data_IF_212090570973
#
_entry.id   IF_212090570973
#
_cell.length_a   1.000
_cell.length_b   1.000
_cell.length_c   1.000
_cell.angle_alpha   90.00
_cell.angle_beta   90.00
_cell.angle_gamma   90.00
#
_symmetry.space_group_name_H-M   'P 1'
#
loop_
_entity.id
_entity.type
_entity.pdbx_description
1 polymer ?
#
# COMPACT_ATOMS: atom_id res chain seq x y z
N UNK A 1 42.01 31.88 -55.44
CA UNK A 1 40.83 31.40 -55.37
C UNK A 1 41.93 29.88 -55.14
N UNK A 2 41.62 29.02 -54.04
CA UNK A 2 42.21 27.75 -53.56
C UNK A 2 41.03 27.19 -53.03
N UNK A 3 40.44 26.19 -53.91
CA UNK A 3 39.42 24.96 -53.46
C UNK A 3 39.62 24.27 -52.35
N UNK A 4 39.10 24.51 -51.07
CA UNK A 4 39.28 23.47 -50.01
C UNK A 4 38.57 22.43 -50.29
N UNK A 5 39.08 21.50 -50.84
CA UNK A 5 38.58 20.25 -50.86
C UNK A 5 38.32 19.38 -49.45
N UNK A 6 36.64 19.34 -49.33
CA UNK A 6 36.21 18.63 -48.40
C UNK A 6 36.23 16.98 -48.11
N UNK A 7 37.01 16.70 -47.30
CA UNK A 7 37.76 15.58 -47.74
C UNK A 7 36.09 14.41 -46.52
N UNK A 8 35.62 14.35 -47.22
CA UNK A 8 34.41 13.84 -47.02
C UNK A 8 34.57 11.70 -45.97
N UNK A 9 35.21 12.13 -45.02
CA UNK A 9 35.13 11.21 -44.40
C UNK A 9 34.06 9.77 -45.01
N UNK A 10 34.12 8.76 -45.66
CA UNK A 10 33.30 7.83 -45.73
C UNK A 10 33.10 7.06 -44.53
N UNK A 11 32.32 7.41 -43.71
CA UNK A 11 32.01 6.24 -42.25
C UNK A 11 31.81 4.78 -43.35
N UNK A 12 32.65 4.02 -43.24
CA UNK A 12 32.79 2.66 -43.18
C UNK A 12 30.83 1.99 -42.65
N UNK A 13 30.13 2.35 -43.50
CA UNK A 13 28.92 1.54 -42.96
C UNK A 13 28.78 -0.03 -42.71
N UNK A 14 29.65 -0.45 -41.70
CA UNK A 14 29.62 -1.96 -41.31
C UNK A 14 28.09 -2.11 -41.96
N UNK A 15 28.24 -3.71 -43.04
CA UNK A 15 27.27 -3.73 -43.25
C UNK A 15 26.68 -5.02 -41.99
N UNK A 16 25.66 -4.36 -41.46
CA UNK A 16 25.01 -5.65 -40.71
C UNK A 16 24.72 -7.06 -41.46
N UNK A 17 25.11 -7.99 -40.89
CA UNK A 17 24.74 -9.11 -41.25
C UNK A 17 23.26 -9.33 -41.89
N UNK A 18 23.27 -10.42 -42.32
CA UNK A 18 21.43 -10.41 -42.82
C UNK A 18 21.01 -10.93 -41.92
N UNK A 19 21.13 -11.42 -41.02
CA UNK A 19 20.65 -11.91 -39.68
C UNK A 19 19.99 -10.89 -38.59
N UNK A 20 20.89 -9.88 -38.30
CA UNK A 20 21.15 -8.82 -37.56
C UNK A 20 20.01 -8.06 -38.10
N UNK A 21 20.13 -7.97 -39.73
CA UNK A 21 18.96 -6.99 -40.52
C UNK A 21 17.61 -7.45 -39.64
N UNK A 22 17.49 -8.91 -40.37
CA UNK A 22 15.94 -9.63 -40.18
C UNK A 22 15.12 -9.79 -38.93
N UNK A 23 16.43 -9.98 -37.50
CA UNK A 23 15.91 -9.77 -36.31
C UNK A 23 15.69 -8.43 -36.38
N UNK A 24 16.28 -7.39 -36.17
CA UNK A 24 15.85 -6.21 -36.34
C UNK A 24 14.47 -5.67 -37.06
N UNK A 25 14.05 -6.34 -38.07
CA UNK A 25 12.80 -5.90 -39.06
C UNK A 25 11.50 -7.01 -38.28
N UNK A 26 12.08 -7.88 -37.33
CA UNK A 26 11.18 -8.62 -36.75
C UNK A 26 10.72 -7.76 -35.73
N UNK A 27 12.09 -7.00 -34.76
CA UNK A 27 11.42 -6.53 -33.35
C UNK A 27 10.62 -4.69 -33.65
N UNK A 28 11.06 -4.43 -34.90
CA UNK A 28 10.19 -3.17 -35.22
C UNK A 28 9.21 -3.23 -35.91
N UNK A 29 8.78 -4.68 -36.29
CA UNK A 29 7.21 -5.27 -36.49
C UNK A 29 6.60 -5.22 -35.41
N UNK A 30 7.27 -5.42 -34.10
CA UNK A 30 6.17 -5.64 -33.06
C UNK A 30 5.72 -3.79 -32.67
N UNK A 31 6.33 -2.83 -33.46
CA UNK A 31 6.23 -1.62 -33.06
C UNK A 31 6.86 -1.09 -31.77
N UNK A 32 7.99 -1.21 -31.25
CA UNK A 32 8.97 -1.13 -30.10
C UNK A 32 9.68 0.25 -30.48
N UNK A 33 10.03 0.59 -29.99
CA UNK A 33 10.64 2.27 -29.63
C UNK A 33 12.04 1.60 -30.07
N UNK A 34 13.27 2.82 -30.53
CA UNK A 34 14.84 2.16 -30.54
C UNK A 34 15.18 1.95 -29.23
N UNK A 35 14.95 2.22 -28.25
CA UNK A 35 15.47 2.11 -26.75
C UNK A 35 15.41 1.11 -26.43
N UNK A 36 14.25 -0.21 -26.50
CA UNK A 36 13.60 -1.22 -26.24
C UNK A 36 14.38 -1.93 -27.19
N UNK A 37 14.65 -1.84 -28.50
CA UNK A 37 15.77 -3.02 -29.37
C UNK A 37 16.47 -2.47 -29.34
N UNK A 38 17.42 -1.77 -29.10
CA UNK A 38 18.71 -1.63 -28.49
C UNK A 38 19.24 -2.18 -27.19
N UNK A 39 18.00 -2.17 -26.61
CA UNK A 39 18.29 -3.13 -24.96
C UNK A 39 18.19 -4.80 -25.77
N UNK A 40 17.80 -5.29 -26.61
CA UNK A 40 17.72 -6.47 -26.87
C UNK A 40 19.21 -6.78 -27.41
N UNK A 41 19.52 -5.51 -28.43
CA UNK A 41 21.14 -5.91 -29.01
C UNK A 41 22.11 -5.75 -28.00
N UNK A 42 21.90 -5.16 -27.22
CA UNK A 42 23.38 -5.20 -25.97
C UNK A 42 23.05 -6.17 -25.04
N UNK A 43 22.14 -6.60 -25.11
CA UNK A 43 22.03 -8.11 -24.50
C UNK A 43 22.30 -9.35 -25.30
N UNK A 44 22.53 -9.12 -26.72
CA UNK A 44 23.03 -10.34 -27.38
C UNK A 44 21.92 -11.57 -27.95
N UNK A 45 20.52 -10.96 -27.91
CA UNK A 45 19.44 -11.83 -28.50
C UNK A 45 19.83 -11.48 -29.68
N UNK A 46 19.48 -12.61 -30.42
CA UNK A 46 19.33 -13.10 -32.21
C UNK A 46 17.87 -13.64 -31.96
N UNK A 47 17.37 -14.32 -33.32
CA UNK A 47 16.03 -14.59 -33.86
C UNK A 47 16.07 -16.05 -33.25
N UNK A 48 17.48 -17.09 -33.18
CA UNK A 48 17.56 -18.01 -32.37
C UNK A 48 16.86 -18.12 -30.82
N UNK A 49 17.13 -16.92 -30.26
CA UNK A 49 16.99 -16.81 -29.34
C UNK A 49 15.90 -15.87 -27.98
N UNK A 50 15.15 -15.82 -29.63
CA UNK A 50 13.48 -15.37 -29.39
C UNK A 50 12.79 -16.53 -29.80
N UNK A 51 13.05 -17.42 -30.17
CA UNK A 51 12.26 -18.76 -30.07
C UNK A 51 11.87 -19.38 -29.28
N UNK A 52 13.13 -19.19 -27.77
CA UNK A 52 13.24 -19.98 -26.59
C UNK A 52 13.13 -19.16 -24.88
N UNK A 53 12.97 -17.85 -25.69
CA UNK A 53 13.23 -16.25 -24.35
C UNK A 53 11.75 -16.38 -23.49
N UNK A 54 11.96 -16.49 -22.27
CA UNK A 54 11.15 -16.55 -21.08
C UNK A 54 10.24 -15.29 -20.58
N UNK A 55 9.01 -15.98 -20.27
CA UNK A 55 8.35 -14.10 -19.90
C UNK A 55 9.31 -13.66 -18.84
N UNK A 56 9.61 -14.17 -17.86
CA UNK A 56 10.76 -13.85 -16.83
C UNK A 56 11.83 -12.67 -17.61
N UNK A 57 12.51 -13.25 -18.55
CA UNK A 57 13.70 -12.42 -19.27
C UNK A 57 13.21 -11.41 -19.74
N UNK A 58 11.80 -11.38 -20.77
CA UNK A 58 11.33 -10.32 -21.02
C UNK A 58 10.89 -9.34 -20.30
N UNK A 59 10.40 -9.30 -18.95
CA UNK A 59 9.94 -8.54 -18.41
C UNK A 59 11.39 -7.86 -17.49
N UNK A 60 12.71 -8.69 -17.39
CA UNK A 60 13.71 -8.22 -16.84
C UNK A 60 14.25 -7.26 -17.95
N UNK A 61 14.23 -7.50 -19.10
CA UNK A 61 14.56 -6.75 -20.44
C UNK A 61 14.09 -5.44 -20.59
N UNK A 62 12.77 -5.21 -20.51
CA UNK A 62 11.64 -4.19 -20.43
C UNK A 62 10.96 -4.14 -19.44
N UNK A 63 11.97 -3.44 -17.81
CA UNK A 63 11.40 -3.65 -16.75
C UNK A 63 10.38 -1.58 -16.93
N UNK A 64 9.75 -1.75 -15.65
CA UNK A 64 8.87 -0.45 -15.49
C UNK A 64 9.85 1.01 -15.81
N UNK A 65 9.26 1.93 -16.45
CA UNK A 65 7.87 2.16 -16.71
C UNK A 65 7.31 1.54 -18.19
N UNK A 66 8.16 1.09 -18.70
CA UNK A 66 7.92 0.93 -20.31
C UNK A 66 6.52 -0.33 -20.06
N UNK A 67 5.87 -0.70 -19.47
CA UNK A 67 5.14 -1.78 -19.51
C UNK A 67 4.08 -2.09 -20.94
N UNK A 68 3.91 -0.47 -21.73
CA UNK A 68 3.29 -0.51 -22.58
C UNK A 68 3.96 -1.38 -23.90
N UNK A 69 5.26 -0.96 -23.68
CA UNK A 69 6.28 -1.93 -24.82
C UNK A 69 6.53 -3.48 -24.49
N UNK A 70 6.41 -3.42 -23.17
CA UNK A 70 6.30 -4.98 -22.93
C UNK A 70 5.30 -5.56 -23.62
N UNK A 71 4.22 -5.10 -23.22
CA UNK A 71 2.81 -5.51 -23.80
C UNK A 71 3.04 -5.82 -25.41
N UNK A 72 3.69 -4.27 -25.95
CA UNK A 72 3.86 -5.21 -27.61
C UNK A 72 4.36 -5.83 -27.74
N UNK A 73 5.77 -6.06 -27.60
CA UNK A 73 6.55 -7.18 -27.34
C UNK A 73 5.91 -8.54 -27.66
N UNK A 74 5.56 -9.06 -26.29
CA UNK A 74 4.61 -10.40 -25.94
C UNK A 74 3.60 -10.47 -26.75
N UNK A 75 3.05 -9.73 -27.18
CA UNK A 75 1.77 -9.68 -28.07
C UNK A 75 2.92 -10.09 -29.41
N UNK A 76 3.33 -9.18 -30.19
CA UNK A 76 4.16 -9.62 -31.26
C UNK A 76 4.77 -10.87 -31.19
N UNK A 77 5.40 -11.02 -30.44
CA UNK A 77 6.40 -12.09 -30.54
C UNK A 77 5.42 -13.58 -30.33
N UNK A 78 4.40 -13.34 -29.95
CA UNK A 78 3.48 -14.61 -29.59
C UNK A 78 2.45 -14.86 -30.90
N UNK A 79 2.41 -13.47 -31.98
CA UNK A 79 2.37 -13.65 -33.57
C UNK A 79 3.11 -14.27 -34.29
N UNK A 80 4.27 -14.03 -34.03
CA UNK A 80 5.08 -14.42 -34.74
C UNK A 80 5.61 -16.11 -34.51
N UNK A 81 5.25 -16.48 -32.89
CA UNK A 81 5.86 -17.98 -33.10
C UNK A 81 4.46 -18.62 -32.90
N UNK A 82 3.57 -18.06 -33.20
CA UNK A 82 2.16 -18.91 -33.70
C UNK A 82 2.46 -19.13 -35.28
N UNK A 83 3.07 -18.31 -36.20
CA UNK A 83 3.04 -18.04 -37.97
C UNK A 83 4.76 -19.83 -37.83
N UNK A 84 5.53 -19.78 -36.84
CA UNK A 84 6.73 -20.62 -36.83
C UNK A 84 6.29 -22.15 -35.97
N UNK A 85 4.95 -22.29 -35.73
CA UNK A 85 4.54 -23.59 -34.71
C UNK A 85 5.01 -23.52 -33.68
N UNK A 86 5.22 -22.51 -32.99
CA UNK A 86 6.45 -22.35 -31.37
C UNK A 86 5.31 -22.14 -30.28
N UNK A 87 5.45 -22.70 -29.34
CA UNK A 87 4.90 -22.51 -28.03
C UNK A 87 4.40 -20.99 -27.66
N UNK A 88 3.37 -20.49 -27.54
CA UNK A 88 3.09 -18.88 -27.32
C UNK A 88 4.08 -18.70 -25.69
N UNK A 89 4.52 -17.72 -25.78
CA UNK A 89 5.18 -16.92 -24.38
C UNK A 89 4.46 -16.61 -23.33
N UNK A 90 3.95 -17.88 -22.34
CA UNK A 90 3.60 -18.43 -21.53
C UNK A 90 2.19 -17.46 -21.04
N UNK A 91 0.90 -17.74 -21.71
CA UNK A 91 -0.21 -16.98 -20.70
C UNK A 91 -0.09 -18.52 -19.62
N UNK A 92 -0.20 -18.77 -18.35
CA UNK A 92 -0.54 -19.81 -17.69
C UNK A 92 -1.46 -20.78 -18.11
N UNK A 93 -0.73 -21.85 -19.13
CA UNK A 93 -1.53 -23.02 -18.82
C UNK A 93 -0.58 -24.30 -19.11
N UNK A 94 -0.48 -24.96 -18.75
CA UNK A 94 0.00 -26.58 -18.65
C UNK A 94 0.66 -27.16 -19.80
N UNK A 95 1.97 -27.93 -19.35
CA UNK A 95 2.69 -29.31 -19.90
C UNK A 95 3.18 -29.73 -19.01
N UNK A 96 3.34 -31.09 -19.07
CA UNK A 96 3.04 -32.12 -17.99
C UNK A 96 4.55 -32.78 -17.40
N UNK A 97 4.03 -33.55 -16.48
CA UNK A 97 5.50 -33.96 -15.66
C UNK A 97 6.43 -34.60 -15.78
N UNK A 98 7.33 -35.26 -15.02
CA UNK A 98 7.89 -36.21 -14.38
C UNK A 98 7.35 -36.74 -12.92
N UNK A 99 6.47 -38.01 -12.17
CA UNK A 99 6.71 -38.79 -11.54
C UNK A 99 6.73 -38.62 -10.03
N UNK A 100 5.13 -38.01 -9.66
CA UNK A 100 5.03 -38.48 -7.90
C UNK A 100 5.32 -38.20 -6.73
N UNK A 101 4.60 -38.02 -5.38
CA UNK A 101 3.52 -38.52 -5.08
C UNK A 101 2.57 -37.66 -4.31
N UNK A 102 1.36 -38.14 -4.19
CA UNK A 102 -0.11 -37.25 -3.10
C UNK A 102 -0.64 -36.73 -4.19
N UNK A 103 -1.75 -36.93 -3.61
CA UNK A 103 -3.12 -36.47 -4.81
C UNK A 103 -3.26 -34.95 -4.14
N UNK A 104 -2.77 -34.08 -4.45
CA UNK A 104 -3.34 -32.33 -4.57
C UNK A 104 -4.53 -32.46 -5.32
N UNK A 105 -5.91 -32.54 -4.55
CA UNK A 105 -6.99 -32.04 -5.38
C UNK A 105 -6.69 -31.07 -6.18
N UNK A 106 -6.62 -31.06 -7.09
CA UNK A 106 -6.33 -29.89 -8.47
C UNK A 106 -7.75 -28.82 -7.75
N UNK A 107 -7.41 -27.52 -7.33
CA UNK A 107 -8.60 -26.77 -6.95
C UNK A 107 -8.21 -25.76 -8.07
N UNK A 108 -9.15 -25.45 -8.19
CA UNK A 108 -9.49 -24.46 -9.01
C UNK A 108 -8.99 -22.82 -8.42
N UNK A 109 -8.12 -21.70 -8.73
CA UNK A 109 -8.58 -20.70 -8.80
C UNK A 109 -9.36 -20.01 -7.75
N UNK A 110 -10.37 -19.89 -8.18
CA UNK A 110 -11.77 -19.38 -7.89
C UNK A 110 -11.90 -20.07 -5.87
N UNK A 111 -11.74 -21.49 -6.40
CA UNK A 111 -12.47 -22.47 -4.92
C UNK A 111 -11.41 -22.34 -3.77
N UNK A 112 -9.75 -21.66 -4.10
CA UNK A 112 -9.09 -21.44 -3.43
C UNK A 112 -9.17 -20.18 -2.17
N UNK A 113 -10.31 -20.25 -1.34
CA UNK A 113 -10.72 -19.38 -0.64
C UNK A 113 -9.94 -19.28 0.85
N UNK A 114 -10.36 -18.13 1.49
CA UNK A 114 -9.62 -17.96 2.67
C UNK A 114 -10.25 -18.98 3.56
N UNK A 115 -11.23 -19.76 4.07
CA UNK A 115 -11.78 -20.41 4.95
C UNK A 115 -11.16 -21.97 4.53
N UNK A 116 -10.73 -22.39 3.14
CA UNK A 116 -10.09 -23.63 2.56
C UNK A 116 -8.43 -23.92 3.00
N UNK A 117 -8.16 -22.29 2.80
CA UNK A 117 -6.83 -22.48 3.55
C UNK A 117 -6.46 -22.74 4.85
N UNK A 118 -7.27 -21.74 5.38
CA UNK A 118 -7.17 -22.08 6.55
C UNK A 118 -7.48 -23.19 7.47
N UNK A 119 -8.35 -24.43 6.89
CA UNK A 119 -8.66 -25.14 7.18
C UNK A 119 -7.98 -26.51 7.07
N UNK A 120 -7.14 -26.27 5.56
CA UNK A 120 -6.16 -26.96 5.30
C UNK A 120 -4.80 -26.67 5.85
N UNK A 121 -4.76 -25.88 6.80
CA UNK A 121 -3.28 -25.54 7.71
C UNK A 121 -3.44 -26.12 8.83
N UNK A 122 -2.68 -26.96 9.49
CA UNK A 122 -2.89 -27.16 10.59
C UNK A 122 -3.10 -26.01 12.02
N UNK A 123 -2.06 -24.89 11.16
CA UNK A 123 -2.13 -23.58 12.51
C UNK A 123 -3.12 -22.37 11.98
N UNK A 124 -3.67 -23.16 11.00
CA UNK A 124 -5.02 -22.28 10.44
C UNK A 124 -6.07 -22.50 11.26
N UNK A 125 -6.26 -24.06 11.50
CA UNK A 125 -7.27 -24.44 12.49
C UNK A 125 -6.50 -24.64 13.93
N UNK A 126 -5.94 -24.39 13.96
CA UNK A 126 -5.06 -23.99 15.51
C UNK A 126 -6.37 -22.75 16.06
N UNK A 127 -5.72 -21.77 14.96
CA UNK A 127 -6.23 -20.27 15.31
C UNK A 127 -7.83 -20.09 15.36
N UNK A 128 -8.90 -20.91 14.15
CA UNK A 128 -10.15 -21.01 14.27
C UNK A 128 -10.73 -21.57 15.70
N UNK A 129 -9.80 -22.63 16.28
CA UNK A 129 -10.69 -23.38 17.39
C UNK A 129 -10.11 -22.58 18.62
N UNK A 130 -9.06 -21.69 18.71
CA UNK A 130 -8.71 -20.27 19.60
C UNK A 130 -9.74 -19.57 19.30
N UNK A 131 -10.27 -18.87 18.42
CA UNK A 131 -11.02 -18.05 18.28
C UNK A 131 -12.52 -17.94 18.36
N UNK A 132 -12.96 -19.28 18.25
CA UNK A 132 -14.63 -19.77 18.94
C UNK A 132 -14.35 -20.15 20.48
N UNK A 133 -13.40 -20.17 20.94
CA UNK A 133 -13.67 -19.80 22.53
C UNK A 133 -12.97 -18.60 22.82
N UNK A 134 -12.23 -17.77 21.98
CA UNK A 134 -11.26 -16.60 22.65
C UNK A 134 -11.90 -15.29 21.22
N UNK A 135 -13.31 -14.54 21.58
CA UNK A 135 -13.21 -13.96 19.65
C UNK A 135 -12.70 -12.88 19.26
N UNK A 136 -11.42 -12.92 19.25
CA UNK A 136 -10.42 -11.65 19.15
C UNK A 136 -8.86 -12.46 18.68
N UNK A 137 -8.35 -11.64 17.78
CA UNK A 137 -6.93 -12.64 17.01
C UNK A 137 -5.84 -11.67 17.79
N UNK A 138 -4.94 -11.96 18.42
CA UNK A 138 -3.47 -11.48 18.55
C UNK A 138 -2.91 -10.99 17.09
N UNK A 139 -1.66 -10.27 17.09
CA UNK A 139 -0.58 -9.69 16.10
C UNK A 139 -0.07 -11.41 15.32
N UNK A 140 0.05 -11.83 16.20
CA UNK A 140 0.28 -13.12 15.70
C UNK A 140 -0.37 -14.31 15.09
N UNK A 141 -1.33 -14.07 15.68
CA UNK A 141 -2.55 -14.87 14.56
C UNK A 141 -2.99 -14.23 13.29
N UNK A 142 -3.12 -12.90 13.33
CA UNK A 142 -3.22 -11.90 11.71
C UNK A 142 -2.38 -12.17 11.13
N UNK A 143 -0.65 -12.25 11.93
CA UNK A 143 0.55 -12.68 10.74
C UNK A 143 0.35 -14.08 10.19
N UNK A 144 -0.04 -15.28 11.03
CA UNK A 144 -0.34 -16.31 10.27
C UNK A 144 -1.18 -16.64 9.37
N UNK A 145 -2.69 -15.73 9.57
CA UNK A 145 -3.48 -15.92 8.32
C UNK A 145 -3.10 -14.98 7.56
N UNK A 146 -2.53 -14.02 7.79
CA UNK A 146 -1.65 -13.75 6.28
C UNK A 146 -1.16 -14.12 5.39
N UNK A 147 0.11 -14.98 6.04
CA UNK A 147 0.74 -16.03 5.79
C UNK A 147 -0.18 -17.24 4.95
N UNK A 148 -0.82 -18.12 5.71
CA UNK A 148 -1.63 -18.91 4.91
C UNK A 148 -2.41 -18.36 4.10
N UNK A 149 -3.35 -17.27 4.22
CA UNK A 149 -3.68 -17.18 3.12
C UNK A 149 -2.99 -16.40 1.67
N UNK A 150 -1.95 -15.46 1.54
CA UNK A 150 -1.54 -14.73 0.82
C UNK A 150 -0.10 -15.94 0.11
N UNK A 151 0.50 -16.69 0.90
CA UNK A 151 1.83 -17.72 0.50
C UNK A 151 1.32 -18.72 0.11
N UNK A 152 0.19 -19.91 0.64
CA UNK A 152 -0.21 -20.58 -0.16
C UNK A 152 -1.39 -20.54 -1.55
N UNK A 153 -1.51 -19.32 -1.23
CA UNK A 153 -2.50 -19.00 -2.79
C UNK A 153 -1.61 -18.44 -3.63
N UNK A 154 -0.25 -18.20 -3.75
CA UNK A 154 0.44 -17.34 -4.30
C UNK A 154 2.15 -18.92 -4.73
N UNK A 155 2.02 -19.66 -3.82
CA UNK A 155 2.59 -20.82 -4.31
C UNK A 155 2.07 -21.77 -5.30
N UNK A 156 0.44 -21.62 -5.24
CA UNK A 156 -0.54 -22.59 -6.26
C UNK A 156 -0.75 -21.54 -7.70
N UNK A 157 -0.92 -20.22 -7.03
CA UNK A 157 -1.57 -19.44 -8.64
C UNK A 157 -1.24 -18.19 -8.97
N UNK A 158 0.28 -17.43 -8.20
CA UNK A 158 1.29 -16.50 -8.24
C UNK A 158 0.18 -15.25 -7.54
N UNK A 159 0.12 -14.17 -7.61
CA UNK A 159 0.20 -12.85 -6.97
C UNK A 159 -1.44 -13.21 -6.91
N UNK A 160 -2.06 -12.56 -5.87
CA UNK A 160 -3.45 -12.45 -6.00
C UNK A 160 -3.52 -11.13 -6.53
N UNK A 161 -4.80 -10.69 -6.93
CA UNK A 161 -5.60 -9.68 -7.98
C UNK A 161 -6.31 -8.75 -6.89
N UNK A 162 -6.47 -7.38 -6.76
CA UNK A 162 -6.96 -6.44 -6.35
C UNK A 162 -8.27 -7.02 -5.59
N UNK A 163 -8.97 -7.76 -6.80
CA UNK A 163 -10.70 -8.40 -6.49
C UNK A 163 -10.40 -9.61 -5.84
N UNK A 164 -9.08 -10.53 -5.91
CA UNK A 164 -9.01 -11.43 -4.97
C UNK A 164 -8.72 -10.78 -3.75
N UNK A 165 -8.51 -9.72 -3.21
CA UNK A 165 -7.38 -9.40 -1.93
C UNK A 165 -9.44 -8.96 -1.16
N UNK A 166 -9.82 -8.16 -2.10
CA UNK A 166 -11.23 -7.84 -1.66
C UNK A 166 -12.43 -9.30 -1.17
N UNK A 167 -12.22 -10.44 -2.11
CA UNK A 167 -12.98 -11.26 -1.46
C UNK A 167 -12.33 -12.04 -0.70
N UNK A 168 -10.83 -12.40 -0.40
CA UNK A 168 -10.56 -12.88 0.70
C UNK A 168 -10.67 -12.06 1.99
N UNK A 169 -10.69 -10.94 2.14
CA UNK A 169 -10.97 -10.22 3.16
C UNK A 169 -12.45 -9.60 3.79
N UNK A 170 -13.33 -10.31 2.72
CA UNK A 170 -14.46 -10.52 3.43
C UNK A 170 -15.06 -11.80 3.89
N UNK A 171 -14.09 -12.86 2.94
CA UNK A 171 -14.09 -14.32 4.02
C UNK A 171 -13.66 -13.92 4.81
N UNK A 172 -12.38 -13.63 5.16
CA UNK A 172 -11.76 -13.25 6.72
C UNK A 172 -12.89 -12.83 7.88
N UNK A 173 -13.47 -11.49 7.51
CA UNK A 173 -14.09 -10.88 8.35
C UNK A 173 -15.76 -11.34 8.36
N UNK A 174 -15.93 -12.53 7.49
CA UNK A 174 -16.99 -13.69 8.33
C UNK A 174 -16.27 -14.74 9.36
N UNK A 175 -15.21 -14.99 8.76
CA UNK A 175 -14.75 -16.58 9.87
C UNK A 175 -14.12 -15.34 11.75
N UNK A 176 -13.63 -13.52 11.29
CA UNK A 176 -13.51 -13.36 12.23
C UNK A 176 -14.65 -12.12 12.02
N UNK A 177 -15.28 -12.01 12.83
CA UNK A 177 -16.34 -10.74 12.83
C UNK A 177 -15.65 -9.57 13.83
N UNK A 178 -14.89 -9.80 14.98
CA UNK A 178 -14.30 -9.20 15.73
C UNK A 178 -13.01 -8.39 14.84
N UNK A 179 -12.73 -8.82 13.68
CA UNK A 179 -11.86 -8.05 12.44
C UNK A 179 -12.03 -7.76 11.17
N UNK A 180 -12.85 -6.13 11.14
CA UNK A 180 -13.79 -5.79 9.73
C UNK A 180 -12.73 -5.69 8.76
N UNK A 181 -13.13 -6.02 7.57
CA UNK A 181 -12.57 -6.60 6.11
C UNK A 181 -11.26 -5.30 5.71
N UNK A 182 -11.57 -4.11 6.54
CA UNK A 182 -10.13 -3.21 6.03
C UNK A 182 -9.43 -3.19 6.50
N UNK A 183 -9.15 -4.50 7.80
CA UNK A 183 -7.59 -5.05 8.16
C UNK A 183 -7.01 -5.47 7.21
N UNK A 184 -7.68 -6.03 7.02
CA UNK A 184 -7.14 -7.39 5.69
C UNK A 184 -6.63 -6.89 4.21
N UNK A 185 -7.94 -5.85 3.70
CA UNK A 185 -7.87 -5.42 2.59
C UNK A 185 -8.14 -4.27 2.37
N UNK A 186 -8.19 -3.64 1.85
CA UNK A 186 -8.70 -1.77 1.60
C UNK A 186 -8.39 -1.18 0.72
N UNK A 187 -9.35 -1.35 -0.64
CA UNK A 187 -9.03 -0.73 -2.11
C UNK A 187 -8.40 0.63 -1.95
N UNK A 188 -8.09 1.17 -3.14
CA UNK A 188 -7.85 2.60 -3.09
C UNK A 188 -8.98 3.29 -3.68
N UNK A 189 -9.75 2.85 -4.00
CA UNK A 189 -10.95 3.15 -4.60
C UNK A 189 -12.24 2.53 -4.06
N UNK A 190 -13.16 3.69 -3.84
CA UNK A 190 -14.57 3.27 -3.02
C UNK A 190 -15.65 3.44 -4.36
N UNK A 191 -16.95 3.36 -4.56
CA UNK A 191 -17.88 3.33 -5.38
C UNK A 191 -18.82 4.32 -4.53
N UNK A 192 -19.46 5.32 -5.32
CA UNK A 192 -20.10 6.52 -4.69
C UNK A 192 -21.86 5.78 -4.72
N UNK A 193 -22.40 6.32 -4.25
CA UNK A 193 -24.12 5.92 -4.36
C UNK A 193 -24.97 5.93 -5.62
N UNK A 194 -23.87 6.65 -6.62
CA UNK A 194 -24.03 6.62 -7.84
C UNK A 194 -23.71 5.40 -8.65
N UNK A 195 -22.37 4.27 -8.27
CA UNK A 195 -21.76 3.71 -8.84
C UNK A 195 -20.67 4.56 -9.35
N UNK A 196 -20.27 5.61 -9.35
CA UNK A 196 -18.90 6.25 -9.65
C UNK A 196 -17.63 5.79 -8.78
N UNK A 197 -16.70 5.67 -9.39
CA UNK A 197 -15.16 4.97 -8.66
C UNK A 197 -14.67 6.37 -8.25
N UNK A 198 -14.59 6.51 -6.83
CA UNK A 198 -13.71 7.42 -6.42
C UNK A 198 -12.79 7.06 -5.70
N UNK A 199 -11.32 7.68 -6.05
CA UNK A 199 -10.20 7.41 -5.48
C UNK A 199 -9.96 7.90 -3.95
N UNK A 200 -9.92 6.78 -3.01
CA UNK A 200 -9.83 7.41 -1.40
C UNK A 200 -7.86 7.44 -1.13
N UNK A 201 -7.46 7.45 -2.01
CA UNK A 201 -5.74 7.05 -1.59
C UNK A 201 -4.94 6.64 -3.21
N UNK A 202 -4.35 6.97 -2.65
CA UNK A 202 -2.60 6.38 -3.59
C UNK A 202 -2.18 4.84 -3.78
N UNK A 203 -2.51 4.28 -2.60
CA UNK A 203 -1.97 2.78 -2.82
C UNK A 203 -3.18 1.78 -1.79
N UNK A 204 -3.50 1.05 -2.28
CA UNK A 204 -4.22 -0.16 -1.37
C UNK A 204 -3.41 -0.60 0.16
N UNK A 205 -4.40 -0.77 0.94
CA UNK A 205 -3.59 -1.57 2.38
C UNK A 205 -4.35 -2.69 2.79
N UNK A 206 -3.66 -3.03 3.54
CA UNK A 206 -4.24 -4.02 4.38
C UNK A 206 -3.09 -5.34 4.59
N UNK A 207 -3.20 -6.55 5.63
CA UNK A 207 -2.66 -7.12 6.08
C UNK A 207 -2.58 -8.41 4.53
N UNK A 208 -3.19 -8.28 4.03
CA UNK A 208 -2.99 -9.48 2.54
C UNK A 208 -2.42 -8.59 1.42
N UNK A 209 -2.40 -7.17 1.23
CA UNK A 209 -1.89 -6.46 0.45
C UNK A 209 -0.36 -6.18 0.70
N UNK A 210 -0.15 -6.01 2.03
CA UNK A 210 1.40 -5.73 2.40
C UNK A 210 2.02 -6.95 2.13
N UNK A 211 1.37 -8.18 2.26
CA UNK A 211 2.32 -9.23 2.35
C UNK A 211 1.97 -9.91 0.54
N UNK A 212 0.78 -9.71 -0.52
CA UNK A 212 0.78 -9.63 -1.43
C UNK A 212 1.90 -9.03 -2.37
N UNK A 213 2.13 -7.94 -2.11
CA UNK A 213 3.79 -7.03 -2.67
C UNK A 213 4.61 -7.78 -2.00
N UNK A 214 4.81 -7.81 -0.56
CA UNK A 214 6.40 -7.65 0.01
C UNK A 214 6.28 -9.89 -0.26
N UNK A 215 5.98 -10.12 -0.59
CA UNK A 215 5.90 -11.69 -0.54
C UNK A 215 7.31 -12.58 -1.40
N UNK A 216 8.11 -12.68 -0.13
CA UNK A 216 9.55 -13.59 -0.65
C UNK A 216 9.21 -14.89 -0.34
N UNK A 217 9.30 -16.06 -1.66
CA UNK A 217 9.59 -17.25 -1.58
C UNK A 217 10.30 -17.41 -0.92
N UNK A 218 10.30 -18.75 0.00
CA UNK A 218 11.09 -19.10 1.53
C UNK A 218 13.15 -19.29 1.19
N UNK A 219 13.62 -18.40 1.23
CA UNK A 219 14.63 -18.41 1.33
C UNK A 219 15.33 -18.20 2.53
N UNK A 220 16.25 -18.47 3.59
CA UNK A 220 16.38 -18.54 4.70
C UNK A 220 16.92 -17.12 5.38
N UNK A 221 16.26 -16.18 6.32
CA UNK A 221 16.53 -15.35 7.07
C UNK A 221 17.04 -13.98 6.83
N UNK A 222 16.72 -12.39 7.04
CA UNK A 222 16.73 -12.02 8.40
C UNK A 222 15.62 -10.91 8.94
N UNK A 223 15.43 -10.76 9.85
CA UNK A 223 14.47 -9.42 10.27
C UNK A 223 14.46 -8.36 10.73
N UNK A 224 13.63 -7.58 10.47
CA UNK A 224 13.81 -5.70 11.32
C UNK A 224 12.26 -5.22 10.63
N UNK A 225 11.87 -4.81 11.68
CA UNK A 225 10.25 -4.45 11.89
C UNK A 225 9.64 -3.09 11.18
N UNK A 226 8.05 -3.03 11.35
CA UNK A 226 7.04 -2.55 10.82
C UNK A 226 7.01 -1.11 11.53
N UNK A 227 6.44 -0.39 10.65
CA UNK A 227 5.14 0.77 10.92
C UNK A 227 3.72 1.04 10.21
N UNK A 228 2.92 1.46 10.47
CA UNK A 228 1.20 1.41 10.35
C UNK A 228 0.39 2.61 10.65
N UNK A 229 -0.74 2.31 9.38
CA UNK A 229 -1.54 3.61 9.70
C UNK A 229 -1.83 4.92 8.78
N UNK A 230 -2.86 5.66 8.56
CA UNK A 230 -4.21 5.37 8.83
C UNK A 230 -5.32 6.18 7.79
N UNK A 231 -5.71 6.30 6.38
CA UNK A 231 -7.11 7.00 6.73
C UNK A 231 -7.62 8.27 6.61
N UNK A 232 -8.09 8.45 5.39
CA UNK A 232 -8.99 9.45 5.46
C UNK A 232 -9.18 11.09 5.61
N UNK A 233 -9.35 11.67 4.44
CA UNK A 233 -9.99 13.30 4.49
C UNK A 233 -10.66 13.48 2.85
N UNK A 234 -12.01 14.41 3.20
CA UNK A 234 -12.68 14.63 1.79
C UNK A 234 -12.01 15.40 0.98
N UNK A 235 -12.60 15.52 0.04
CA UNK A 235 -12.55 15.89 -1.72
C UNK A 235 -11.84 17.56 -2.14
N UNK A 236 -10.69 16.89 -2.50
CA UNK A 236 -9.97 18.08 -3.25
C UNK A 236 -10.47 18.61 -3.78
N UNK A 237 -11.61 18.73 -4.29
CA UNK A 237 -12.45 19.60 -6.04
C UNK A 237 -12.60 21.13 -5.36
N UNK A 238 -12.26 21.55 -4.45
CA UNK A 238 -12.40 23.36 -4.31
C UNK A 238 -11.67 24.06 -3.76
N UNK A 239 -10.15 23.61 -4.63
CA UNK A 239 -9.04 24.79 -4.40
C UNK A 239 -9.19 25.06 -5.75
N UNK A 240 -9.15 26.88 -5.55
CA UNK A 240 -8.75 27.48 -6.15
C UNK A 240 -7.24 28.06 -6.23
N UNK A 241 -6.92 28.68 -7.19
CA UNK A 241 -5.34 29.36 -7.03
C UNK A 241 -5.79 30.70 -5.98
N UNK A 242 -7.02 31.07 -6.14
CA UNK A 242 -6.88 32.24 -4.86
C UNK A 242 -6.75 31.58 -3.68
N UNK A 243 -7.70 30.89 -3.74
CA UNK A 243 -7.91 29.97 -2.23
C UNK A 243 -6.41 29.63 -1.75
N UNK A 244 -5.33 28.94 -2.78
CA UNK A 244 -4.18 28.90 -1.97
C UNK A 244 -3.33 30.12 -1.94
N UNK A 245 -3.58 31.35 -2.46
CA UNK A 245 -2.59 32.63 -2.45
C UNK A 245 -3.05 33.55 -0.64
N UNK A 246 -4.43 33.47 -0.60
CA UNK A 246 -4.86 33.80 0.15
C UNK A 246 -4.46 32.87 1.41
N UNK A 247 -4.68 31.65 1.23
CA UNK A 247 -3.96 30.63 2.42
C UNK A 247 -2.58 30.81 2.57
N UNK A 248 -1.39 31.34 1.79
CA UNK A 248 -0.03 31.43 1.91
C UNK A 248 0.36 33.30 2.45
N UNK A 249 -0.81 33.29 2.27
CA UNK A 249 -1.12 35.30 3.16
C UNK A 249 -1.14 35.10 4.37
N UNK A 250 -2.52 34.36 4.48
CA UNK A 250 -2.55 34.05 6.24
C UNK A 250 -1.65 33.27 7.13
N UNK A 251 -0.71 31.95 6.45
CA UNK A 251 0.06 31.25 7.17
C UNK A 251 1.01 32.21 7.48
N UNK A 252 1.52 33.03 6.64
CA UNK A 252 2.46 34.24 6.84
C UNK A 252 2.24 34.73 7.98
N UNK A 253 0.94 35.80 8.43
CA UNK A 253 0.34 36.36 9.23
C UNK A 253 0.62 35.40 10.63
N UNK A 254 0.40 34.19 10.29
CA UNK A 254 -0.16 33.44 11.83
C UNK A 254 1.35 33.62 12.35
N UNK A 255 2.51 33.48 11.71
CA UNK A 255 4.03 33.25 12.02
C UNK A 255 4.37 34.22 12.77
N UNK A 256 3.55 35.66 12.55
CA UNK A 256 4.35 37.08 12.96
C UNK A 256 3.16 37.76 13.94
N UNK A 257 2.09 37.22 14.32
CA UNK A 257 1.00 37.56 14.66
C UNK A 257 0.63 36.61 15.92
N UNK A 258 1.80 35.99 17.05
CA UNK A 258 1.10 34.93 17.70
C UNK A 258 0.89 35.39 19.01
N UNK A 259 0.92 37.00 19.42
CA UNK A 259 0.15 37.71 20.45
C UNK A 259 -1.36 38.17 20.13
N UNK A 260 -1.97 38.09 18.79
CA UNK A 260 -3.54 38.13 19.17
C UNK A 260 -3.81 36.71 18.51
N UNK A 261 -3.94 35.78 19.77
CA UNK A 261 -4.09 34.40 19.53
C UNK A 261 -5.66 34.37 18.98
N UNK A 262 -6.64 35.12 19.46
CA UNK A 262 -8.03 35.00 19.21
C UNK A 262 -8.59 35.40 17.64
N UNK A 263 -8.13 36.06 17.25
CA UNK A 263 -7.69 35.90 16.02
C UNK A 263 -6.81 35.03 14.92
N UNK A 264 -5.89 34.82 15.45
CA UNK A 264 -4.84 33.59 15.23
C UNK A 264 -5.69 32.56 14.85
N UNK A 265 -6.76 32.32 15.89
CA UNK A 265 -7.54 31.06 16.32
C UNK A 265 -8.36 30.93 14.86
N UNK A 266 -9.28 31.88 14.32
CA UNK A 266 -10.18 32.70 13.67
C UNK A 266 -9.84 32.05 12.53
N UNK A 267 -8.37 32.66 11.91
CA UNK A 267 -7.75 32.11 10.68
C UNK A 267 -7.30 30.87 10.88
N UNK A 268 -6.24 30.50 12.42
CA UNK A 268 -6.44 28.96 11.96
C UNK A 268 -7.55 27.88 11.10
N UNK A 269 -8.63 28.26 12.04
CA UNK A 269 -9.88 27.41 11.48
C UNK A 269 -10.33 27.61 9.83
N UNK A 270 -10.12 29.05 10.10
CA UNK A 270 -10.28 29.56 8.10
C UNK A 270 -9.66 28.01 7.13
N UNK A 271 -8.16 28.23 7.50
CA UNK A 271 -7.30 27.60 6.75
C UNK A 271 -6.90 26.14 7.11
N UNK A 272 -7.52 25.58 8.11
CA UNK A 272 -7.93 24.09 8.21
C UNK A 272 -7.52 23.17 6.94
N UNK A 273 -8.69 23.67 5.95
CA UNK A 273 -8.87 22.48 5.15
C UNK A 273 -7.36 22.79 4.05
N UNK A 274 -7.02 23.65 4.01
CA UNK A 274 -5.70 23.76 3.20
C UNK A 274 -4.46 23.56 3.74
N UNK A 275 -4.58 23.52 5.68
CA UNK A 275 -3.31 23.55 5.95
C UNK A 275 -3.55 21.64 5.88
N UNK A 276 -4.49 20.96 6.31
CA UNK A 276 -4.49 19.13 6.15
C UNK A 276 -4.51 18.91 4.68
N UNK A 277 -4.13 19.90 3.33
CA UNK A 277 -4.09 19.89 2.41
C UNK A 277 -2.54 19.57 1.86
N UNK A 278 -2.39 20.87 2.38
CA UNK A 278 -0.86 20.55 2.40
C UNK A 278 -0.07 19.69 2.85
N UNK A 279 0.00 19.20 4.28
CA UNK A 279 0.26 18.37 5.05
C UNK A 279 0.26 17.50 4.68
N UNK A 280 -0.59 16.75 3.72
CA UNK A 280 -0.99 15.46 3.50
C UNK A 280 -0.28 15.09 1.70
N UNK A 281 0.30 16.22 1.21
CA UNK A 281 0.69 16.63 0.15
C UNK A 281 2.49 16.10 0.07
N UNK A 282 2.77 16.51 1.38
CA UNK A 282 4.66 16.13 1.83
C UNK A 282 4.94 15.23 2.30
N UNK A 283 4.75 13.91 1.81
CA UNK A 283 5.44 12.65 2.27
C UNK A 283 6.77 12.46 3.30
N UNK A 284 7.36 13.75 2.83
CA UNK A 284 8.36 13.83 3.52
C UNK A 284 9.06 15.02 4.39
N UNK A 285 7.80 15.18 5.23
CA UNK A 285 8.42 16.47 6.55
C UNK A 285 8.48 15.37 7.23
N UNK A 286 9.60 15.82 8.59
CA UNK A 286 9.53 15.38 9.83
C UNK A 286 8.60 16.33 10.67
N UNK A 287 9.10 16.20 11.69
CA UNK A 287 8.22 16.40 13.23
C UNK A 287 8.78 17.82 13.08
N UNK A 288 10.11 17.66 12.80
CA UNK A 288 10.76 18.97 13.40
C UNK A 288 10.56 19.98 11.98
N UNK A 289 10.44 19.69 10.77
CA UNK A 289 10.17 20.28 9.87
C UNK A 289 8.92 21.24 9.65
N UNK A 290 7.94 20.19 10.53
CA UNK A 290 6.52 21.09 11.05
C UNK A 290 6.59 21.83 11.65
N UNK A 291 7.59 22.04 12.72
CA UNK A 291 7.42 22.63 13.49
C UNK A 291 8.04 23.63 13.43
N UNK A 292 9.05 23.54 12.57
CA UNK A 292 9.73 25.04 11.94
C UNK A 292 8.93 25.78 11.06
N UNK A 293 8.16 25.23 10.08
CA UNK A 293 7.00 25.64 9.45
C UNK A 293 6.12 26.25 10.22
N UNK A 294 5.14 25.64 11.34
CA UNK A 294 4.21 26.31 11.89
C UNK A 294 4.91 26.43 13.09
N UNK A 295 5.67 27.86 13.56
CA UNK A 295 6.46 27.94 14.59
C UNK A 295 5.33 28.29 15.87
N UNK A 296 4.22 28.79 15.44
CA UNK A 296 2.90 28.85 16.34
C UNK A 296 2.80 28.03 17.22
N UNK A 297 3.30 26.22 17.07
CA UNK A 297 3.02 25.10 17.82
C UNK A 297 4.15 25.45 19.29
N UNK A 298 4.97 26.32 18.89
CA UNK A 298 5.98 26.36 20.37
C UNK A 298 5.46 27.40 21.65
N UNK A 299 4.07 27.67 21.08
CA UNK A 299 3.25 28.47 22.57
C UNK A 299 2.39 27.43 22.67
N UNK A 300 2.79 27.66 24.13
CA UNK A 300 1.91 27.23 24.81
C UNK A 300 0.44 26.75 25.36
N UNK A 301 -0.21 27.60 24.40
CA UNK A 301 -1.80 27.28 24.15
C UNK A 301 -1.74 26.67 22.95
N UNK A 302 -0.93 26.16 22.32
CA UNK A 302 -1.04 25.36 20.83
C UNK A 302 -1.94 24.68 20.79
N UNK A 303 -1.69 23.36 21.99
CA UNK A 303 -2.95 22.78 22.05
C UNK A 303 -4.10 23.02 21.48
N UNK A 304 -4.61 23.81 21.71
CA UNK A 304 -6.00 24.60 21.33
C UNK A 304 -6.31 25.00 19.86
N UNK A 305 -5.08 24.63 18.43
CA UNK A 305 -5.40 24.65 17.32
C UNK A 305 -4.86 23.49 17.09
N UNK A 306 -4.77 22.53 17.50
CA UNK A 306 -4.76 20.86 17.33
C UNK A 306 -6.32 20.42 17.99
N UNK A 307 -6.84 21.17 19.01
CA UNK A 307 -8.21 20.45 19.17
C UNK A 307 -9.15 21.12 17.85
N UNK A 308 -8.90 22.86 17.00
CA UNK A 308 -9.51 23.19 16.50
C UNK A 308 -9.32 22.25 15.08
N UNK A 309 -8.36 21.89 14.75
CA UNK A 309 -8.47 20.67 13.41
C UNK A 309 -8.69 19.18 13.70
N UNK A 310 -8.66 18.92 15.04
CA UNK A 310 -9.12 17.47 15.43
C UNK A 310 -10.99 17.79 15.21
N UNK A 311 -11.46 19.40 15.69
CA UNK A 311 -12.65 19.41 15.15
C UNK A 311 -13.27 19.11 13.93
N UNK A 312 -12.28 20.28 13.32
CA UNK A 312 -12.82 20.25 11.95
C UNK A 312 -12.88 19.01 10.93
N UNK A 313 -12.05 18.10 11.52
CA UNK A 313 -11.68 17.13 10.73
C UNK A 313 -12.93 15.92 11.29
N UNK A 314 -12.97 16.07 12.57
CA UNK A 314 -14.21 15.08 13.39
C UNK A 314 -14.93 15.54 14.06
N UNK A 315 -16.29 16.87 13.15
CA UNK A 315 -17.49 17.05 13.97
C UNK A 315 -17.59 16.43 15.20
N UNK A 316 -18.15 16.90 16.13
CA UNK A 316 -18.69 16.12 17.10
C UNK A 316 -18.01 14.63 18.09
N UNK A 317 -17.16 14.62 17.50
CA UNK A 317 -16.14 13.49 18.10
C UNK A 317 -14.76 14.20 19.36
N UNK A 318 -15.18 15.30 19.63
CA UNK A 318 -14.41 15.60 20.88
C UNK A 318 -14.14 15.04 22.08
N UNK A 319 -15.44 14.42 22.79
CA UNK A 319 -15.59 13.43 23.87
C UNK A 319 -15.78 12.43 23.57
N UNK A 320 -15.96 12.03 22.69
CA UNK A 320 -16.33 10.38 22.22
C UNK A 320 -15.11 9.37 22.82
N UNK A 321 -13.92 10.00 23.18
CA UNK A 321 -13.16 8.79 23.52
C UNK A 321 -13.36 8.53 25.06
N UNK A 322 -13.47 9.73 25.89
CA UNK A 322 -13.94 10.27 27.37
C UNK A 322 -15.35 9.44 27.73
N UNK A 323 -16.55 9.66 26.44
CA UNK A 323 -17.65 9.12 26.57
C UNK A 323 -17.26 7.53 26.48
N UNK A 324 -16.58 6.81 25.95
CA UNK A 324 -16.73 5.56 25.57
C UNK A 324 -15.04 4.55 26.17
N UNK A 325 -14.54 5.83 27.23
CA UNK A 325 -13.42 5.51 27.70
C UNK A 325 -13.23 4.09 28.20
N UNK A 326 -14.62 3.59 29.05
CA UNK A 326 -15.30 2.28 29.94
C UNK A 326 -14.83 1.29 28.92
N UNK A 327 -15.81 1.21 27.65
CA UNK A 327 -15.95 0.58 26.92
C UNK A 327 -14.81 0.03 25.83
N UNK A 328 -13.97 1.28 25.88
CA UNK A 328 -12.73 0.63 25.30
C UNK A 328 -11.40 0.24 25.69
N UNK A 329 -11.67 0.59 26.98
CA UNK A 329 -10.40 -0.07 28.14
C UNK A 329 -10.79 -1.66 27.88
N UNK A 330 -12.56 -1.94 28.25
CA UNK A 330 -12.90 -3.03 28.79
C UNK A 330 -12.35 -3.54 27.28
N UNK A 331 -12.61 -3.18 26.20
CA UNK A 331 -12.11 -4.16 24.67
C UNK A 331 -10.77 -4.35 24.09
N UNK A 332 -9.84 -3.36 25.25
CA UNK A 332 -8.41 -3.14 24.58
C UNK A 332 -7.36 -3.85 25.57
N UNK A 333 -8.45 -4.21 27.24
CA UNK A 333 -7.15 -4.88 28.32
C UNK A 333 -7.27 -6.37 28.32
N UNK A 334 -7.71 -7.18 27.01
CA UNK A 334 -7.43 -8.99 26.89
C UNK A 334 -5.98 -8.82 26.17
N UNK A 335 -6.33 -7.80 25.20
CA UNK A 335 -5.28 -7.90 23.92
C UNK A 335 -4.29 -7.50 24.79
N UNK A 336 -3.88 -6.46 25.56
CA UNK A 336 -2.70 -5.96 26.17
C UNK A 336 -2.54 -6.70 27.29
N UNK A 337 -3.61 -7.87 27.76
CA UNK A 337 -2.40 -9.18 28.84
C UNK A 337 -1.74 -9.71 28.21
N UNK A 338 -2.12 -9.88 26.83
CA UNK A 338 -1.78 -11.37 25.87
C UNK A 338 -0.32 -10.61 25.15
N UNK A 339 -0.53 -9.06 24.35
CA UNK A 339 0.51 -9.03 23.90
C UNK A 339 1.69 -8.16 24.72
N UNK A 340 1.22 -7.82 26.11
CA UNK A 340 2.45 -6.93 26.91
C UNK A 340 2.89 -8.48 27.24
N UNK A 341 4.33 -8.28 27.06
CA UNK A 341 5.25 -9.57 27.36
C UNK A 341 5.91 -9.01 28.54
N UNK A 342 6.70 -7.50 28.47
CA UNK A 342 7.89 -7.08 29.57
C UNK A 342 6.91 -6.59 30.80
N UNK A 343 8.21 -6.51 31.90
CA UNK A 343 7.39 -6.29 33.30
C UNK A 343 6.87 -5.17 33.88
N UNK A 344 7.37 -3.92 32.71
CA UNK A 344 6.61 -2.70 33.14
C UNK A 344 5.62 -2.77 32.55
N UNK A 345 5.16 -2.94 31.42
CA UNK A 345 4.19 -2.94 30.95
C UNK A 345 3.15 -3.75 31.34
N UNK A 346 3.54 -4.96 31.90
CA UNK A 346 2.36 -5.88 32.74
C UNK A 346 2.23 -5.33 34.24
N UNK A 347 3.00 -4.35 35.00
CA UNK A 347 2.90 -3.79 36.00
C UNK A 347 1.63 -2.53 35.52
N UNK A 348 1.87 -1.37 34.42
CA UNK A 348 0.86 -0.59 34.32
C UNK A 348 -0.23 -1.18 33.80
N UNK A 349 -0.16 -2.54 32.86
CA UNK A 349 -1.78 -3.25 33.12
C UNK A 349 -2.75 -3.42 34.33
N UNK A 350 -1.63 -3.75 35.37
CA UNK A 350 -2.42 -4.15 36.65
C UNK A 350 -2.24 -2.79 36.98
N UNK A 351 -1.63 -2.13 36.98
CA UNK A 351 -2.80 -0.58 37.16
C UNK A 351 -3.78 0.17 36.59
N UNK A 352 -3.81 -0.30 35.75
CA UNK A 352 -5.45 -0.07 35.34
C UNK A 352 -6.47 -0.97 34.94
N UNK A 353 -6.35 -2.05 36.28
CA UNK A 353 -7.55 -2.83 36.27
C UNK A 353 -7.66 -2.35 38.19
N UNK A 354 -6.83 -1.51 38.88
CA UNK A 354 -7.40 -1.26 40.09
C UNK A 354 -8.16 -0.19 39.85
N UNK A 355 -9.63 -0.10 40.50
CA UNK A 355 -10.94 0.98 40.25
C UNK A 355 -10.08 1.96 41.01
N UNK A 356 -9.53 2.27 41.56
CA UNK A 356 -9.26 3.66 41.86
C UNK A 356 -8.53 4.84 40.70
N UNK A 357 -7.78 4.26 39.50
CA UNK A 357 -7.76 4.66 38.46
C UNK A 357 -8.99 5.23 37.34
N UNK A 358 -10.13 4.65 37.26
CA UNK A 358 -11.10 4.80 36.37
C UNK A 358 -11.85 6.28 36.65
N UNK A 359 -11.90 5.97 38.31
CA UNK A 359 -12.53 7.57 38.33
C UNK A 359 -11.61 8.92 39.00
N UNK A 360 -10.80 8.84 38.60
CA UNK A 360 -9.96 10.03 39.48
C UNK A 360 -9.27 10.99 38.79
N UNK A 361 -9.04 10.73 37.39
CA UNK A 361 -8.07 11.45 36.64
C UNK A 361 -8.74 13.03 35.41
N UNK A 362 -9.90 12.91 35.57
CA UNK A 362 -10.97 13.86 34.76
C UNK A 362 -11.93 15.06 35.21
N UNK A 363 -11.72 14.76 36.60
CA UNK A 363 -12.47 15.91 37.21
C UNK A 363 -11.81 17.05 38.13
N UNK A 364 -10.55 17.07 38.07
CA UNK A 364 -10.43 18.52 38.64
C UNK A 364 -10.15 19.71 37.78
N UNK A 365 -10.64 19.68 37.26
CA UNK A 365 -10.63 21.30 36.74
C UNK A 365 -11.98 22.34 36.21
N UNK A 366 -12.88 22.05 37.37
CA UNK A 366 -14.26 22.67 37.24
C UNK A 366 -15.14 22.60 39.02
N UNK A 367 -14.51 23.19 39.51
CA UNK A 367 -15.28 24.09 40.53
C UNK A 367 -14.09 24.75 41.40
N UNK A 368 -14.22 26.03 41.14
CA UNK A 368 -13.70 27.04 42.17
C UNK A 368 -14.10 28.59 41.93
N UNK A 369 -15.14 28.65 41.83
CA UNK A 369 -16.00 30.09 41.68
C UNK A 369 -17.44 30.19 42.43
N UNK A 370 -16.84 30.05 43.93
CA UNK A 370 -18.45 30.98 44.25
C UNK A 370 -17.62 30.85 45.69
N UNK A 371 -17.56 32.02 46.07
CA UNK A 371 -17.71 33.12 47.15
C UNK A 371 -16.85 34.40 47.16
#
# INVERSE_FOLDING_TARGET
>A
MSNAEEKIEELEVESLDEETAEFLRILESFGLSDAVINAFLANQYSIETLQIIERKEVEELIPQPFLAERTKFIHGLNIWRKQQNLPLLSTTESSPAPAQPASFVEISRDKCTATYLLQGSAKGQAILNKYDKTPFLTRTDKKTITQIVVDEFKDRFSKLTSSELEQRSIELSKLFPSEPKEVWYQSPWSTNSVGQKIKLRKQARGKLYDRNINYKPAVVYDLQPTASGSVATQSAADISDEHIADYQQIKKWIVHNQDEWEELKNKWKQTSRLRAFELSKNNSKTTASILSDYSVFRNHQAYQLVQIDFQQRYPDKEKLLFDRWEQFVSGLLPILEIEVNDSEGKALINQLKTPETTCGIFYEHSTNNKC
#
